data_IF_322162075811
#
_entry.id   IF_322162075811
#
_cell.length_a   1.000
_cell.length_b   1.000
_cell.length_c   1.000
_cell.angle_alpha   90.00
_cell.angle_beta   90.00
_cell.angle_gamma   90.00
#
_symmetry.space_group_name_H-M   'P 1'
#
loop_
_entity.id
_entity.type
_entity.pdbx_description
1 polymer ?
#
# COMPACT_ATOMS: atom_id res chain seq x y z
N UNK A 1 -18.71 -4.55 -43.14
CA UNK A 1 -18.64 -5.36 -42.40
C UNK A 1 -19.79 -5.76 -41.21
N UNK A 2 -21.09 -6.30 -41.23
CA UNK A 2 -22.35 -5.80 -40.33
C UNK A 2 -22.26 -6.73 -39.70
N UNK A 3 -21.94 -6.74 -38.38
CA UNK A 3 -22.41 -7.74 -37.17
C UNK A 3 -21.57 -7.12 -35.90
N UNK A 4 -21.77 -6.28 -35.39
CA UNK A 4 -23.57 -6.60 -34.29
C UNK A 4 -23.80 -5.72 -33.49
N UNK A 5 -25.08 -5.30 -33.86
CA UNK A 5 -25.88 -4.19 -32.82
C UNK A 5 -26.60 -5.40 -32.03
N UNK A 6 -26.92 -6.63 -32.51
CA UNK A 6 -27.81 -7.55 -31.33
C UNK A 6 -27.23 -7.61 -30.31
N UNK A 7 -25.80 -7.82 -30.31
CA UNK A 7 -25.29 -8.29 -28.54
C UNK A 7 -25.45 -7.06 -27.65
N UNK A 8 -25.98 -5.54 -27.82
CA UNK A 8 -26.47 -4.18 -26.75
C UNK A 8 -27.69 -4.42 -26.23
N UNK A 9 -28.49 -5.08 -27.15
CA UNK A 9 -29.83 -5.41 -26.91
C UNK A 9 -30.38 -6.51 -25.42
N UNK A 10 -29.44 -7.53 -25.66
CA UNK A 10 -29.48 -8.61 -24.81
C UNK A 10 -29.18 -8.20 -23.39
N UNK A 11 -28.02 -7.24 -23.26
CA UNK A 11 -27.26 -6.66 -21.58
C UNK A 11 -28.57 -5.79 -20.71
N UNK A 12 -29.34 -5.20 -21.93
CA UNK A 12 -30.26 -4.06 -21.37
C UNK A 12 -31.68 -4.83 -20.46
N UNK A 13 -32.10 -5.66 -21.55
CA UNK A 13 -32.78 -6.75 -20.85
C UNK A 13 -32.54 -7.50 -19.42
N UNK A 14 -31.49 -7.66 -19.34
CA UNK A 14 -30.81 -8.77 -18.15
C UNK A 14 -30.76 -7.66 -17.11
N UNK A 15 -30.44 -6.47 -17.19
CA UNK A 15 -30.25 -5.02 -16.15
C UNK A 15 -31.23 -4.67 -15.90
N UNK A 16 -32.71 -4.54 -15.87
CA UNK A 16 -33.89 -4.19 -16.13
C UNK A 16 -34.70 -5.21 -15.11
N UNK A 17 -34.39 -5.96 -15.24
CA UNK A 17 -35.09 -7.28 -13.91
C UNK A 17 -34.24 -7.34 -12.37
N UNK A 18 -33.38 -6.65 -12.24
CA UNK A 18 -32.93 -6.63 -10.98
C UNK A 18 -33.32 -5.42 -9.92
N UNK A 19 -33.66 -4.13 -10.81
CA UNK A 19 -34.03 -3.29 -9.62
C UNK A 19 -35.71 -3.35 -9.16
N UNK A 20 -35.51 -4.76 -8.35
CA UNK A 20 -37.18 -4.76 -7.79
C UNK A 20 -37.21 -3.42 -6.95
N UNK A 21 -38.26 -3.10 -6.23
CA UNK A 21 -38.48 -2.36 -5.38
C UNK A 21 -37.61 -2.66 -3.95
N UNK A 22 -36.77 -1.94 -3.59
CA UNK A 22 -36.41 -2.12 -2.08
C UNK A 22 -37.78 -2.30 -1.11
N UNK A 23 -38.48 -2.58 -1.07
CA UNK A 23 -40.08 -2.84 -0.56
C UNK A 23 -39.36 -3.40 0.79
N UNK A 24 -39.44 -3.74 2.29
CA UNK A 24 -38.89 -3.92 3.53
C UNK A 24 -39.71 -5.48 3.06
N UNK A 25 -38.77 -6.13 2.55
CA UNK A 25 -39.82 -7.92 2.14
C UNK A 25 -39.02 -8.87 2.58
N UNK A 26 -37.82 -8.61 4.03
CA UNK A 26 -37.40 -9.68 4.65
C UNK A 26 -37.78 -9.90 6.36
N UNK A 27 -38.83 -9.33 6.67
CA UNK A 27 -38.99 -9.91 7.60
C UNK A 27 -40.58 -10.43 7.33
N UNK A 28 -40.39 -12.55 8.27
CA UNK A 28 -42.13 -12.34 8.12
C UNK A 28 -42.86 -11.47 9.68
N UNK A 29 -43.29 -10.56 9.14
CA UNK A 29 -43.95 -9.69 10.07
C UNK A 29 -44.37 -9.96 11.50
N UNK A 30 -43.15 -10.36 12.72
CA UNK A 30 -43.36 -11.07 13.50
C UNK A 30 -42.42 -11.62 13.68
N UNK A 31 -41.66 -12.54 12.62
CA UNK A 31 -40.44 -13.45 14.01
C UNK A 31 -39.00 -12.53 13.34
N UNK A 32 -38.15 -12.15 13.93
CA UNK A 32 -37.07 -10.80 13.98
C UNK A 32 -35.63 -12.01 13.00
N UNK A 33 -36.14 -13.64 13.26
CA UNK A 33 -35.00 -14.31 12.28
C UNK A 33 -34.75 -14.03 10.75
N UNK A 34 -33.60 -14.09 10.35
CA UNK A 34 -33.58 -13.68 9.06
C UNK A 34 -33.51 -15.11 8.77
N UNK A 35 -34.79 -14.90 7.22
CA UNK A 35 -34.82 -15.90 6.45
C UNK A 35 -33.45 -16.40 5.89
N UNK A 36 -33.44 -18.14 5.50
CA UNK A 36 -32.19 -18.64 5.36
C UNK A 36 -31.99 -18.19 3.69
N UNK A 37 -31.27 -17.37 3.34
CA UNK A 37 -30.91 -17.21 1.73
C UNK A 37 -30.63 -18.57 1.41
N UNK A 38 -30.67 -19.13 0.33
CA UNK A 38 -30.59 -20.29 -0.42
C UNK A 38 -29.07 -19.10 -1.70
N UNK A 39 -27.93 -20.05 -1.71
CA UNK A 39 -27.20 -19.47 -2.48
C UNK A 39 -27.79 -19.64 -4.35
N UNK A 40 -28.13 -19.25 -5.15
CA UNK A 40 -28.07 -19.15 -6.24
C UNK A 40 -27.08 -19.21 -7.49
N UNK A 41 -25.24 -19.50 -6.71
CA UNK A 41 -24.30 -19.95 -7.67
C UNK A 41 -23.94 -21.31 -6.85
N UNK A 42 -23.53 -22.11 -7.99
CA UNK A 42 -22.55 -23.61 -7.41
C UNK A 42 -21.20 -23.16 -6.81
N UNK A 43 -20.76 -23.83 -6.23
CA UNK A 43 -19.36 -23.84 -5.75
C UNK A 43 -18.72 -24.23 -6.60
N UNK A 44 -19.31 -25.04 -7.84
CA UNK A 44 -18.40 -24.51 -8.98
C UNK A 44 -17.98 -22.97 -9.71
N UNK A 45 -18.95 -22.54 -9.30
CA UNK A 45 -19.35 -21.11 -10.26
C UNK A 45 -17.85 -20.06 -9.64
N UNK A 46 -18.41 -20.23 -8.22
CA UNK A 46 -17.74 -19.48 -7.63
C UNK A 46 -16.05 -19.46 -7.49
N UNK A 47 -15.70 -21.06 -7.43
CA UNK A 47 -14.24 -21.12 -7.89
C UNK A 47 -13.71 -21.13 -9.37
N UNK A 48 -14.38 -20.85 -10.19
CA UNK A 48 -14.30 -20.28 -11.24
C UNK A 48 -14.36 -18.73 -11.54
N UNK A 49 -14.76 -18.27 -10.75
CA UNK A 49 -14.40 -17.06 -10.79
C UNK A 49 -13.61 -16.51 -10.14
N UNK A 50 -13.53 -16.88 -8.72
CA UNK A 50 -12.19 -16.70 -8.49
C UNK A 50 -10.65 -17.02 -9.09
N UNK A 51 -10.54 -18.11 -9.57
CA UNK A 51 -9.63 -18.37 -10.66
C UNK A 51 -9.75 -17.00 -11.71
N UNK A 52 -10.72 -16.62 -12.11
CA UNK A 52 -10.76 -15.60 -13.23
C UNK A 52 -10.15 -14.25 -12.58
N UNK A 53 -10.84 -13.93 -11.35
CA UNK A 53 -10.40 -12.95 -10.39
C UNK A 53 -8.99 -12.85 -10.34
N UNK A 54 -8.38 -13.71 -9.94
CA UNK A 54 -6.86 -14.17 -9.92
C UNK A 54 -6.19 -14.12 -10.74
N UNK A 55 -6.33 -14.28 -12.05
CA UNK A 55 -5.73 -13.89 -13.17
C UNK A 55 -5.49 -12.60 -13.82
N UNK A 56 -6.49 -11.89 -13.41
CA UNK A 56 -7.03 -10.20 -14.16
C UNK A 56 -7.34 -9.34 -12.74
N UNK A 57 -7.22 -9.68 -11.83
CA UNK A 57 -6.92 -8.73 -10.33
C UNK A 57 -5.91 -7.88 -10.45
N UNK A 58 -6.35 -6.30 -10.41
CA UNK A 58 -4.63 -5.72 -9.67
C UNK A 58 -4.18 -5.70 -8.74
N UNK A 59 -2.70 -6.02 -8.30
CA UNK A 59 -2.49 -6.36 -6.99
C UNK A 59 -3.21 -5.14 -6.20
N UNK A 60 -4.25 -5.07 -5.39
CA UNK A 60 -4.79 -4.21 -4.34
C UNK A 60 -4.15 -4.51 -2.75
N UNK A 61 -2.54 -4.30 -3.18
CA UNK A 61 -1.47 -3.92 -1.87
C UNK A 61 -1.99 -4.83 -0.56
N UNK A 62 -2.67 -6.36 -0.86
CA UNK A 62 -2.30 -7.31 0.22
C UNK A 62 -1.50 -8.24 -0.35
N UNK A 63 -0.08 -8.21 -0.11
CA UNK A 63 0.91 -9.01 -0.38
C UNK A 63 0.68 -10.90 0.11
N UNK A 64 -0.16 -10.89 0.79
CA UNK A 64 -0.65 -12.45 1.74
C UNK A 64 -1.11 -13.41 1.07
N UNK A 65 -0.75 -13.41 -0.45
CA UNK A 65 -1.16 -14.45 -1.27
C UNK A 65 -0.42 -14.57 -3.03
N UNK A 66 0.13 -13.23 -2.95
CA UNK A 66 0.52 -13.11 -3.88
C UNK A 66 2.34 -13.23 -3.91
N UNK A 67 3.14 -14.57 -4.80
CA UNK A 67 4.81 -14.65 -4.40
C UNK A 67 5.59 -14.06 -5.42
N UNK A 68 5.00 -12.82 -6.52
CA UNK A 68 5.55 -12.27 -7.38
C UNK A 68 5.22 -10.91 -7.61
N UNK A 69 4.51 -10.42 -6.49
CA UNK A 69 4.67 -8.78 -5.79
C UNK A 69 4.75 -8.02 -4.96
N UNK A 70 5.91 -8.51 -4.12
CA UNK A 70 6.59 -7.32 -3.31
C UNK A 70 7.01 -6.44 -4.54
N UNK A 71 6.58 -5.20 -4.57
CA UNK A 71 6.92 -4.33 -5.53
C UNK A 71 8.32 -4.11 -4.74
N UNK A 72 9.24 -4.56 -5.62
CA UNK A 72 10.55 -3.36 -5.23
C UNK A 72 10.10 -1.70 -5.39
N UNK A 73 9.46 -1.28 -4.49
CA UNK A 73 9.31 0.40 -4.37
C UNK A 73 11.12 0.57 -3.92
N UNK A 74 12.01 1.34 -4.26
CA UNK A 74 13.37 1.34 -4.21
C UNK A 74 13.62 1.53 -2.71
N UNK A 75 13.70 0.30 -2.42
CA UNK A 75 13.41 -0.09 -0.76
C UNK A 75 15.04 0.15 -0.26
N UNK A 76 15.10 1.96 -0.02
CA UNK A 76 16.07 2.26 0.89
C UNK A 76 16.20 0.94 2.03
N UNK A 77 17.45 0.75 2.14
CA UNK A 77 17.54 -0.15 3.14
C UNK A 77 17.45 -0.05 4.49
N UNK A 78 16.67 -0.40 5.23
CA UNK A 78 16.62 0.00 7.11
C UNK A 78 17.95 0.56 7.11
N UNK A 79 18.90 0.28 7.09
CA UNK A 79 20.17 0.83 7.17
C UNK A 79 20.52 2.37 6.62
N UNK A 80 20.16 2.30 5.21
CA UNK A 80 20.06 3.95 4.34
C UNK A 80 18.97 4.80 5.18
N UNK A 81 17.98 4.49 5.40
CA UNK A 81 16.78 5.20 6.19
C UNK A 81 17.74 5.40 7.68
N UNK A 82 18.25 5.14 8.35
CA UNK A 82 18.79 5.21 10.29
C UNK A 82 19.82 6.12 9.78
N UNK A 83 20.84 5.74 8.82
CA UNK A 83 21.75 6.66 8.46
C UNK A 83 21.16 7.71 7.79
N UNK A 84 20.65 8.15 7.34
CA UNK A 84 19.67 9.37 6.84
C UNK A 84 19.04 10.37 7.68
N UNK A 85 18.74 9.65 9.09
CA UNK A 85 18.04 9.88 9.87
C UNK A 85 19.21 10.75 10.61
N UNK A 86 19.87 9.76 11.18
CA UNK A 86 21.65 10.30 11.89
C UNK A 86 21.84 11.31 10.93
N UNK A 87 21.89 11.67 10.46
CA UNK A 87 22.42 12.53 9.25
C UNK A 87 21.87 13.97 9.49
N UNK A 88 20.44 14.04 8.98
CA UNK A 88 19.66 15.00 9.25
C UNK A 88 19.65 15.50 10.53
N UNK A 89 19.58 14.60 11.85
CA UNK A 89 20.04 14.99 13.07
C UNK A 89 20.92 15.91 13.32
N UNK A 90 22.47 15.44 12.98
CA UNK A 90 23.83 15.37 13.11
C UNK A 90 23.84 17.39 12.00
N UNK A 91 23.24 17.27 11.23
CA UNK A 91 22.76 18.41 10.17
C UNK A 91 22.64 20.06 10.78
N UNK A 92 21.52 19.17 12.18
CA UNK A 92 20.55 20.29 12.85
C UNK A 92 19.06 20.85 11.72
N UNK A 93 19.14 20.36 10.86
CA UNK A 93 17.79 20.19 9.78
C UNK A 93 16.96 19.93 10.86
N UNK A 94 17.07 18.99 11.46
CA UNK A 94 15.83 18.11 12.44
C UNK A 94 15.30 19.67 13.72
N UNK A 95 16.54 20.09 13.93
CA UNK A 95 15.79 21.09 14.80
C UNK A 95 15.24 22.30 14.07
N UNK A 96 16.16 22.64 12.89
CA UNK A 96 15.86 23.43 11.97
C UNK A 96 14.22 23.40 11.69
N UNK A 97 14.03 22.01 10.98
CA UNK A 97 12.47 21.65 10.55
C UNK A 97 11.77 21.56 11.62
N UNK A 98 12.02 21.25 12.34
CA UNK A 98 11.07 20.83 14.01
C UNK A 98 10.80 22.35 14.94
N UNK A 99 11.04 23.27 14.32
CA UNK A 99 11.46 24.40 15.04
C UNK A 99 9.66 25.65 14.80
N UNK A 100 9.00 26.69 14.92
CA UNK A 100 8.14 27.25 15.28
C UNK A 100 8.14 27.41 13.87
N UNK A 101 9.37 28.21 13.32
CA UNK A 101 9.92 28.92 11.59
C UNK A 101 9.60 27.41 10.76
N UNK A 102 9.53 26.55 11.10
CA UNK A 102 9.85 24.96 10.40
C UNK A 102 10.66 25.36 9.17
N UNK A 103 10.84 24.35 7.85
CA UNK A 103 11.29 24.98 6.69
C UNK A 103 10.82 25.95 6.39
N UNK A 104 11.64 26.95 6.63
CA UNK A 104 11.48 28.27 5.80
C UNK A 104 12.65 28.98 5.00
N UNK A 105 12.87 28.55 3.54
CA UNK A 105 13.63 28.75 2.92
C UNK A 105 14.35 30.67 3.37
N UNK A 106 13.51 31.80 3.59
CA UNK A 106 14.16 32.84 3.95
C UNK A 106 14.99 32.73 4.97
N UNK A 107 14.91 31.75 5.96
CA UNK A 107 15.73 31.86 7.35
C UNK A 107 17.00 31.49 6.83
N UNK A 108 18.24 32.01 7.41
CA UNK A 108 19.49 31.63 7.10
C UNK A 108 20.26 30.33 8.06
N UNK A 109 19.05 30.42 8.96
CA UNK A 109 19.90 28.88 10.01
C UNK A 109 19.30 27.86 9.17
N UNK A 110 17.94 27.64 8.86
CA UNK A 110 17.38 26.29 7.87
C UNK A 110 18.53 26.15 6.81
N UNK A 111 18.74 27.45 5.86
CA UNK A 111 19.20 27.07 4.93
C UNK A 111 20.65 26.21 5.17
N UNK A 112 21.55 26.95 6.02
CA UNK A 112 22.56 26.56 6.74
C UNK A 112 22.55 24.86 6.89
N UNK A 113 22.00 25.06 7.66
CA UNK A 113 21.03 23.31 8.36
C UNK A 113 21.14 22.65 7.26
N UNK A 114 20.42 22.84 5.96
CA UNK A 114 20.04 22.29 4.18
C UNK A 114 21.44 22.22 3.87
N UNK A 115 21.96 22.53 3.80
CA UNK A 115 23.53 22.74 2.79
C UNK A 115 24.69 21.77 3.48
N UNK A 116 24.36 21.95 5.34
CA UNK A 116 25.43 21.02 5.97
C UNK A 116 24.96 19.38 5.95
N UNK A 117 23.27 19.02 5.90
CA UNK A 117 22.79 18.51 5.53
C UNK A 117 22.97 17.32 4.53
N UNK A 118 22.97 18.19 2.64
CA UNK A 118 23.33 17.85 1.84
C UNK A 118 24.84 17.57 1.36
N UNK A 119 25.75 18.36 2.27
CA UNK A 119 27.60 17.89 2.47
C UNK A 119 27.51 16.70 3.05
N UNK A 120 26.61 16.35 4.40
CA UNK A 120 27.10 15.38 4.93
C UNK A 120 26.98 14.36 4.31
N UNK A 121 25.63 14.19 3.59
CA UNK A 121 24.52 13.14 3.02
C UNK A 121 25.00 12.55 1.57
N UNK A 122 25.78 13.36 1.10
CA UNK A 122 27.02 13.21 -0.39
C UNK A 122 28.16 12.81 -0.31
N UNK A 123 28.62 12.71 1.48
CA UNK A 123 30.13 13.02 1.59
C UNK A 123 29.93 11.34 1.74
N UNK A 124 31.63 11.09 1.58
CA UNK A 124 32.06 9.70 1.75
C UNK A 124 31.88 8.73 3.59
N UNK A 125 31.61 9.66 4.48
CA UNK A 125 31.03 9.05 5.78
C UNK A 125 29.45 8.75 5.64
N UNK A 126 29.06 9.08 4.88
CA UNK A 126 27.30 8.63 4.79
C UNK A 126 27.51 6.71 4.55
N UNK A 127 28.42 6.62 2.98
CA UNK A 127 28.32 5.19 2.52
C UNK A 127 28.89 4.49 3.66
N UNK A 128 30.12 5.33 4.86
CA UNK A 128 30.75 4.08 5.71
C UNK A 128 29.64 4.32 7.11
N UNK A 129 28.87 5.04 7.29
CA UNK A 129 27.64 4.84 8.39
C UNK A 129 26.44 3.43 7.74
N UNK A 130 26.04 3.84 6.52
CA UNK A 130 25.47 2.46 6.03
C UNK A 130 25.49 1.21 6.45
N UNK A 131 26.84 1.14 5.99
CA UNK A 131 27.63 -0.12 6.08
C UNK A 131 27.79 -0.49 7.90
N UNK A 132 28.00 0.54 8.29
CA UNK A 132 28.52 0.01 10.08
C UNK A 132 27.00 -0.16 10.43
N UNK A 133 25.88 0.21 9.84
CA UNK A 133 24.79 0.23 10.46
C UNK A 133 24.36 -1.18 9.69
N UNK A 134 24.44 -1.82 9.02
CA UNK A 134 24.54 -2.66 8.35
C UNK A 134 24.84 -4.20 8.85
N UNK A 135 26.26 -3.76 8.83
CA UNK A 135 27.08 -4.60 10.16
C UNK A 135 26.58 -5.18 11.59
N UNK A 136 26.19 -4.08 12.18
CA UNK A 136 25.28 -4.01 13.64
C UNK A 136 24.10 -4.84 13.49
N UNK A 137 22.95 -4.33 12.56
CA UNK A 137 22.09 -5.16 12.14
C UNK A 137 22.36 -6.60 12.22
N UNK A 138 23.62 -6.85 11.07
CA UNK A 138 23.82 -8.52 11.04
C UNK A 138 24.22 -9.43 12.25
N UNK A 139 24.96 -8.81 13.33
CA UNK A 139 25.69 -8.80 14.19
C UNK A 139 24.26 -9.18 15.55
N UNK A 140 23.56 -8.16 15.72
CA UNK A 140 22.40 -8.44 16.89
C UNK A 140 21.12 -9.15 15.79
N UNK A 141 20.90 -9.80 14.81
CA UNK A 141 20.48 -11.20 14.65
C UNK A 141 21.20 -12.43 14.75
N UNK A 142 22.44 -12.14 14.11
CA UNK A 142 23.19 -13.58 14.82
C UNK A 142 23.56 -14.06 16.67
N UNK A 143 23.15 -13.07 17.52
CA UNK A 143 23.33 -13.32 18.81
C UNK A 143 21.60 -13.72 19.02
N UNK A 144 20.76 -13.01 18.76
CA UNK A 144 19.21 -13.46 18.73
C UNK A 144 19.02 -15.01 18.34
N UNK A 145 19.77 -15.62 17.51
CA UNK A 145 19.46 -17.16 17.30
C UNK A 145 19.99 -17.92 18.05
N UNK A 146 21.07 -17.68 18.82
CA UNK A 146 21.75 -18.62 20.31
C UNK A 146 21.04 -19.11 21.37
#
# INVERSE_FOLDING_TARGET
MKTSLKTSLTLAALLSAIAGPALAGNYAEGDPRPAPLTSSTSRAAVAADTRNWLQNSPDQGYPEGNPRAVASVSANSRAMVQADTLTWIRSGLAAATNGEAGADLSRPAYRQAAAEYARLRNGPEFGALVERITRQGSRSAATASR
#
